data_IF_484906167482
#
_entry.id   IF_484906167482
#
_cell.length_a   1.000
_cell.length_b   1.000
_cell.length_c   1.000
_cell.angle_alpha   90.00
_cell.angle_beta   90.00
_cell.angle_gamma   90.00
#
_symmetry.space_group_name_H-M   'P 1'
#
loop_
_entity.id
_entity.type
_entity.pdbx_description
1 polymer ?
#
# COMPACT_ATOMS: atom_id res chain seq x y z
N UNK A 1 13.76 21.42 10.67
CA UNK A 1 13.90 20.72 12.26
C UNK A 1 12.24 20.27 12.05
N UNK A 2 11.30 20.76 12.35
CA UNK A 2 10.25 19.89 12.44
C UNK A 2 9.85 18.97 11.14
N UNK A 3 10.17 19.25 10.30
CA UNK A 3 10.06 17.86 8.85
C UNK A 3 10.91 17.05 9.20
N UNK A 4 12.18 16.71 9.70
CA UNK A 4 12.74 15.95 9.97
C UNK A 4 12.42 14.96 11.05
N UNK A 5 11.86 15.31 12.21
CA UNK A 5 11.34 14.97 13.33
C UNK A 5 9.82 14.04 12.89
N UNK A 6 9.16 14.79 11.70
CA UNK A 6 7.48 14.43 11.04
C UNK A 6 8.28 13.12 10.46
N UNK A 7 9.14 12.76 9.42
CA UNK A 7 9.51 11.71 8.54
C UNK A 7 10.41 10.64 9.49
N UNK A 8 10.98 11.03 10.56
CA UNK A 8 11.57 9.81 11.39
C UNK A 8 10.17 8.64 11.89
N UNK A 9 9.80 9.79 12.33
CA UNK A 9 8.29 9.18 13.47
C UNK A 9 6.93 8.77 12.36
N UNK A 10 7.49 8.72 11.07
CA UNK A 10 6.46 7.89 9.83
C UNK A 10 7.23 6.68 10.00
N UNK A 11 8.54 6.49 9.81
CA UNK A 11 9.20 5.31 9.79
C UNK A 11 8.65 4.34 10.79
N UNK A 12 9.08 4.95 11.87
CA UNK A 12 9.53 3.84 12.93
C UNK A 12 7.83 3.42 13.28
N UNK A 13 6.80 4.18 13.13
CA UNK A 13 5.64 4.11 13.40
C UNK A 13 5.16 3.50 12.00
N UNK A 14 5.60 3.32 10.90
CA UNK A 14 5.40 2.00 9.98
C UNK A 14 5.70 0.95 10.40
N UNK A 15 6.90 0.67 10.68
CA UNK A 15 7.76 -0.02 11.46
C UNK A 15 6.99 -1.25 12.73
N UNK A 16 6.15 -0.06 13.13
CA UNK A 16 5.36 -1.11 14.33
C UNK A 16 4.01 -0.91 13.95
N UNK A 17 3.30 -0.59 13.01
CA UNK A 17 2.14 -0.90 12.74
C UNK A 17 1.31 -2.05 12.58
N UNK A 18 0.23 -2.38 13.23
CA UNK A 18 -0.60 -4.04 13.43
C UNK A 18 -1.64 -4.08 12.40
N UNK A 19 -2.24 -3.11 11.94
CA UNK A 19 -3.01 -3.48 11.11
C UNK A 19 -3.07 -2.19 9.40
N UNK A 20 -4.07 -2.75 8.61
CA UNK A 20 -3.72 -1.78 7.19
C UNK A 20 -4.52 -0.37 7.54
N UNK A 21 -5.38 0.01 8.68
CA UNK A 21 -6.10 1.21 8.88
C UNK A 21 -4.59 2.15 9.55
N UNK A 22 -3.95 1.74 10.45
CA UNK A 22 -2.81 2.57 10.81
C UNK A 22 -1.59 2.93 9.36
N UNK A 23 -1.06 1.85 8.73
CA UNK A 23 -0.52 1.49 7.58
C UNK A 23 -1.28 2.44 6.62
N UNK A 24 -2.83 2.89 6.28
CA UNK A 24 -3.14 3.94 5.49
C UNK A 24 -3.16 5.26 5.99
N UNK A 25 -3.23 5.47 7.11
CA UNK A 25 -3.06 6.74 7.83
C UNK A 25 -1.38 7.43 7.79
N UNK A 26 -0.52 7.10 7.44
CA UNK A 26 0.89 6.78 7.39
C UNK A 26 0.87 7.15 5.51
N UNK A 27 0.50 6.50 4.86
CA UNK A 27 0.17 6.81 3.61
C UNK A 27 -0.33 8.12 2.61
N UNK A 28 -1.59 8.18 4.03
CA UNK A 28 -2.51 9.33 3.76
C UNK A 28 -1.94 10.61 4.17
N UNK A 29 -0.82 10.45 5.54
CA UNK A 29 0.01 11.78 5.87
C UNK A 29 1.00 11.99 4.78
N UNK A 30 1.91 10.91 4.86
CA UNK A 30 3.26 11.15 3.74
C UNK A 30 2.87 11.64 2.29
N UNK A 31 1.36 11.60 1.60
CA UNK A 31 1.42 11.85 0.66
C UNK A 31 0.72 13.47 0.89
N UNK A 32 -0.05 13.58 1.88
CA UNK A 32 -0.26 15.25 2.26
C UNK A 32 1.19 16.27 2.52
N UNK A 33 1.70 15.90 3.45
CA UNK A 33 3.35 16.11 3.54
C UNK A 33 3.92 16.36 1.95
N UNK A 34 4.14 15.66 1.39
CA UNK A 34 4.93 15.66 0.38
C UNK A 34 3.53 16.78 -1.28
N UNK A 35 2.94 16.75 -1.77
CA UNK A 35 2.19 16.95 -2.51
C UNK A 35 1.17 17.85 -2.05
N UNK A 36 1.06 17.99 -0.82
CA UNK A 36 -0.23 18.78 -0.18
C UNK A 36 -2.03 18.22 -0.77
N UNK A 37 -1.95 17.05 -1.15
CA UNK A 37 -3.25 16.61 -1.19
C UNK A 37 -3.77 15.60 -0.76
N UNK A 38 -5.15 14.88 -0.04
CA UNK A 38 -5.63 14.39 0.61
C UNK A 38 -6.91 13.80 0.38
N UNK A 39 -7.56 12.60 0.37
CA UNK A 39 -8.67 11.80 -0.21
C UNK A 39 -8.98 10.92 1.26
N UNK A 40 -10.32 10.85 1.43
CA UNK A 40 -10.68 10.23 2.46
C UNK A 40 -12.42 9.27 1.86
N UNK A 41 -12.70 9.07 2.50
CA UNK A 41 -14.32 7.89 2.37
C UNK A 41 -13.32 6.75 1.58
N UNK A 42 -12.08 5.68 1.32
CA UNK A 42 -12.04 4.51 0.91
C UNK A 42 -12.09 4.14 1.46
N UNK A 43 -12.26 2.64 0.52
CA UNK A 43 -12.54 1.33 1.04
C UNK A 43 -11.08 0.32 0.68
N UNK A 44 -11.13 -0.52 1.70
CA UNK A 44 -10.29 -1.79 1.38
C UNK A 44 -10.29 -3.33 1.32
N UNK A 45 -10.50 -3.47 -0.10
CA UNK A 45 -11.30 -4.97 -0.14
C UNK A 45 -10.35 -6.06 -0.69
N UNK A 46 -9.47 -7.23 -0.30
CA UNK A 46 -8.97 -8.28 -0.73
C UNK A 46 -10.00 -9.07 -1.20
N UNK A 47 -8.89 -9.28 -2.22
CA UNK A 47 -9.41 -10.60 -3.42
C UNK A 47 -8.13 -11.02 -3.58
N UNK A 48 -8.54 -12.69 -4.68
CA UNK A 48 -7.74 -13.81 -5.33
C UNK A 48 -7.51 -12.97 -6.73
N UNK A 49 -5.99 -12.32 -6.98
CA UNK A 49 -6.05 -11.31 -7.85
C UNK A 49 -4.98 -12.44 -8.64
N UNK A 50 -4.72 -12.27 -10.39
CA UNK A 50 -3.66 -12.55 -10.81
C UNK A 50 -2.14 -11.47 -10.30
N UNK A 51 -1.09 -13.03 -9.89
CA UNK A 51 0.12 -12.75 -9.00
C UNK A 51 0.81 -10.97 -9.90
N UNK A 52 1.08 -10.88 -10.82
CA UNK A 52 1.25 -9.91 -11.42
C UNK A 52 0.89 -8.29 -11.10
N UNK A 53 -0.77 -8.76 -10.17
CA UNK A 53 -1.18 -7.46 -9.26
C UNK A 53 -1.69 -7.64 -8.50
N UNK A 54 -0.75 -6.43 -7.99
CA UNK A 54 -0.57 -6.49 -6.29
C UNK A 54 -1.62 -5.44 -5.52
N UNK A 55 -2.21 -4.76 -6.52
CA UNK A 55 -3.43 -4.50 -6.18
C UNK A 55 -4.27 -3.76 -7.17
N UNK A 56 -5.67 -3.14 -7.51
CA UNK A 56 -5.72 -2.30 -8.01
C UNK A 56 -7.28 -1.50 -7.72
N UNK A 57 -7.34 -0.14 -8.30
CA UNK A 57 -8.16 1.02 -7.57
C UNK A 57 -8.97 1.11 -9.20
N UNK A 58 -10.34 0.36 -9.04
CA UNK A 58 -10.93 1.38 -10.21
C UNK A 58 -10.96 2.84 -10.51
N UNK A 59 -10.97 3.78 -11.04
CA UNK A 59 -10.83 5.01 -11.33
C UNK A 59 -12.30 5.11 -10.91
N UNK A 60 -12.20 6.29 -10.14
CA UNK A 60 -13.80 7.05 -10.24
C UNK A 60 -14.74 6.33 -9.50
N UNK A 61 -14.19 4.88 -8.68
CA UNK A 61 -14.57 4.15 -7.40
C UNK A 61 -13.95 4.76 -5.98
N UNK A 62 -14.54 4.16 -4.37
CA UNK A 62 -14.11 4.18 -3.26
C UNK A 62 -13.07 3.24 -2.90
N UNK A 63 -13.26 2.10 -4.02
CA UNK A 63 -12.54 0.86 -3.90
C UNK A 63 -11.14 0.75 -3.98
N UNK A 64 -9.67 0.31 -2.92
CA UNK A 64 -8.52 -0.28 -3.28
C UNK A 64 -8.95 -2.02 -3.31
N UNK A 65 -8.63 -2.37 -4.11
CA UNK A 65 -8.97 -4.26 -3.71
C UNK A 65 -7.07 -4.17 -3.58
N UNK A 66 -6.58 -5.27 -2.94
CA UNK A 66 -5.31 -5.69 -2.85
C UNK A 66 -5.56 -7.09 -2.86
N UNK A 67 -4.42 -7.63 -3.49
CA UNK A 67 -4.52 -9.29 -3.89
C UNK A 67 -4.00 -10.03 -2.43
N UNK A 68 -4.87 -10.69 -2.44
CA UNK A 68 -5.38 -11.55 -0.66
C UNK A 68 -3.63 -12.74 -0.94
N UNK A 69 -3.94 -13.14 -2.29
CA UNK A 69 -3.08 -14.34 -2.72
C UNK A 69 -1.55 -14.21 -2.18
N UNK A 70 -1.17 -12.77 -3.20
CA UNK A 70 0.42 -12.38 -3.01
C UNK A 70 0.36 -11.45 -2.24
N UNK A 71 -1.02 -10.88 -0.74
CA UNK A 71 0.02 -10.59 0.25
C UNK A 71 0.60 -11.51 1.46
N UNK A 72 -0.51 -12.71 1.39
CA UNK A 72 -0.04 -13.98 1.76
C UNK A 72 1.23 -14.48 1.63
N UNK A 73 1.98 -14.95 0.38
CA UNK A 73 2.98 -14.78 -0.08
C UNK A 73 4.15 -14.18 0.53
N UNK A 74 3.88 -13.05 0.45
CA UNK A 74 4.68 -11.54 0.96
C UNK A 74 4.88 -11.85 3.07
N UNK A 75 3.46 -12.19 3.08
CA UNK A 75 3.90 -12.55 4.61
C UNK A 75 4.41 -13.63 5.01
N UNK A 76 4.34 -14.96 4.21
CA UNK A 76 5.49 -16.16 4.74
C UNK A 76 6.49 -15.74 4.55
N UNK A 77 7.27 -14.72 2.96
CA UNK A 77 8.70 -15.29 2.85
C UNK A 77 9.18 -13.59 3.56
N UNK A 78 8.22 -12.51 4.15
CA UNK A 78 9.03 -11.62 4.95
C UNK A 78 9.78 -11.92 6.41
N UNK A 79 10.53 -11.32 6.18
CA UNK A 79 12.12 -11.59 7.61
C UNK A 79 11.26 -11.09 8.69
N UNK A 80 10.45 -10.46 8.59
CA UNK A 80 9.85 -9.68 10.13
C UNK A 80 8.45 -8.53 9.60
N UNK A 81 7.46 -8.07 10.59
CA UNK A 81 6.66 -7.38 10.38
C UNK A 81 7.35 -6.02 9.69
N UNK A 82 8.25 -5.69 9.13
CA UNK A 82 8.92 -4.14 8.95
C UNK A 82 8.48 -4.24 7.19
N UNK A 83 8.84 -5.77 6.60
CA UNK A 83 9.20 -6.01 5.76
C UNK A 83 7.55 -6.21 5.25
N UNK A 84 6.70 -6.73 6.12
CA UNK A 84 4.96 -6.74 5.88
C UNK A 84 4.37 -5.54 5.51
N UNK A 85 4.65 -4.64 6.43
CA UNK A 85 4.17 -3.67 6.82
C UNK A 85 5.04 -2.30 5.75
N UNK A 86 5.81 -2.44 5.25
CA UNK A 86 7.04 -1.91 4.12
C UNK A 86 6.10 -2.24 2.84
N UNK A 87 6.04 -3.80 2.34
CA UNK A 87 4.99 -3.85 1.16
C UNK A 87 3.80 -3.06 1.13
N UNK A 88 2.71 -3.13 2.15
CA UNK A 88 1.34 -3.15 2.27
C UNK A 88 1.32 -1.62 2.36
N UNK A 89 2.22 -1.01 2.92
CA UNK A 89 2.76 0.65 2.46
C UNK A 89 2.98 1.44 0.98
N UNK A 90 3.92 0.51 0.80
CA UNK A 90 4.09 0.84 -0.94
C UNK A 90 2.98 0.43 -2.08
N UNK A 91 2.68 -0.75 -1.59
CA UNK A 91 0.97 -0.49 -2.56
C UNK A 91 0.01 0.05 -2.57
N UNK A 92 -0.09 0.26 -0.97
CA UNK A 92 -1.35 1.11 -0.69
C UNK A 92 -1.24 2.51 -1.15
N UNK A 93 0.12 3.39 -1.15
CA UNK A 93 0.85 4.35 -1.54
C UNK A 93 0.37 4.63 -3.21
N UNK A 94 0.70 3.45 -3.96
CA UNK A 94 0.33 3.67 -5.73
C UNK A 94 -0.79 3.80 -5.48
N UNK A 95 -1.75 3.10 -4.81
CA UNK A 95 -3.18 2.83 -5.11
C UNK A 95 -3.80 4.38 -5.05
N UNK A 96 -3.46 4.73 -3.85
CA UNK A 96 -3.95 5.90 -3.30
C UNK A 96 -3.69 7.46 -4.31
N UNK A 97 -2.37 7.28 -4.77
CA UNK A 97 -2.08 8.16 -6.00
C UNK A 97 -2.88 8.14 -6.87
N UNK A 98 -3.26 6.74 -7.14
CA UNK A 98 -4.62 6.53 -8.71
C UNK A 98 -5.69 7.36 -8.17
N UNK A 99 -5.90 7.16 -6.83
CA UNK A 99 -7.09 7.31 -6.48
C UNK A 99 -7.42 9.18 -6.34
N UNK A 100 -6.27 9.87 -5.87
CA UNK A 100 -6.00 11.42 -6.27
C UNK A 100 -6.29 11.76 -7.62
N UNK A 101 -5.97 11.18 -8.52
CA UNK A 101 -6.77 10.86 -10.08
C UNK A 101 -5.05 11.21 -11.14
N UNK A 102 -4.45 10.60 -10.21
CA UNK A 102 -2.55 10.33 -10.83
C UNK A 102 -3.13 9.09 -12.23
N UNK A 103 -3.10 9.00 -13.26
CA UNK A 103 -3.82 8.13 -14.41
C UNK A 103 -2.50 7.37 -15.08
N UNK A 104 -1.14 7.96 -15.42
CA UNK A 104 0.01 7.76 -15.84
C UNK A 104 0.58 7.02 -15.08
N UNK A 105 0.74 5.61 -15.48
CA UNK A 105 1.40 4.41 -14.72
C UNK A 105 3.43 4.93 -13.68
N UNK A 106 3.93 5.63 -15.30
CA UNK A 106 5.21 6.40 -14.93
C UNK A 106 5.05 7.35 -13.94
N UNK A 107 4.69 8.69 -13.83
CA UNK A 107 4.36 9.58 -12.72
C UNK A 107 3.96 8.63 -11.58
N UNK A 108 3.11 7.64 -11.66
CA UNK A 108 2.87 6.85 -10.14
C UNK A 108 3.52 6.38 -8.97
N UNK A 109 4.44 5.68 -10.26
CA UNK A 109 6.05 4.86 -9.82
C UNK A 109 6.86 6.05 -9.46
N UNK A 110 6.97 6.85 -10.06
CA UNK A 110 7.81 8.20 -9.90
C UNK A 110 7.79 8.49 -8.41
N UNK A 111 6.51 9.56 -8.50
CA UNK A 111 5.87 10.34 -7.10
C UNK A 111 6.11 8.76 -6.25
N UNK A 112 5.68 7.83 -6.23
CA UNK A 112 5.88 6.43 -5.13
C UNK A 112 7.18 6.73 -4.65
N UNK A 113 8.29 6.23 -5.61
CA UNK A 113 9.58 6.52 -5.45
C UNK A 113 10.33 7.89 -4.29
N UNK A 114 9.60 8.69 -5.05
CA UNK A 114 9.68 10.22 -4.50
C UNK A 114 9.97 10.95 -3.20
N UNK A 115 8.39 9.88 -2.68
CA UNK A 115 7.47 9.98 -1.27
C UNK A 115 8.35 9.07 -1.02
N UNK A 116 8.37 7.57 -1.07
CA UNK A 116 9.41 6.81 -0.07
C UNK A 116 10.92 7.22 0.55
N UNK A 117 11.64 7.64 -0.33
CA UNK A 117 12.85 8.08 -0.07
C UNK A 117 13.24 9.58 0.99
N UNK A 118 12.04 10.34 0.25
CA UNK A 118 11.76 11.52 1.49
C UNK A 118 11.11 11.60 2.41
N UNK A 119 10.39 10.40 2.89
CA UNK A 119 9.38 10.21 4.06
C UNK A 119 10.15 9.46 4.80
N UNK A 120 10.56 8.20 4.48
CA UNK A 120 10.97 6.83 4.87
C UNK A 120 12.51 7.27 5.12
N UNK A 121 13.33 7.53 3.71
CA UNK A 121 14.61 6.85 3.72
C UNK A 121 14.81 6.75 2.37
N UNK A 122 15.66 6.12 1.61
CA UNK A 122 16.68 5.55 1.01
C UNK A 122 16.62 3.59 1.51
N UNK A 123 17.38 3.75 2.60
CA UNK A 123 17.37 2.16 2.72
C UNK A 123 16.10 1.82 3.37
N UNK A 124 15.07 2.43 3.32
CA UNK A 124 13.61 1.86 4.22
C UNK A 124 13.17 0.74 3.78
N UNK A 125 12.81 -0.40 4.00
CA UNK A 125 12.12 -1.59 2.85
C UNK A 125 11.44 -1.12 2.12
N UNK A 126 10.45 0.02 2.03
CA UNK A 126 8.95 0.41 1.39
C UNK A 126 9.77 1.34 0.46
N UNK A 127 11.14 1.92 0.66
CA UNK A 127 11.54 2.58 -0.53
C UNK A 127 12.28 1.97 -1.83
N UNK A 128 13.03 0.80 -0.56
CA UNK A 128 13.62 -0.11 -1.79
C UNK A 128 12.34 -0.98 -2.88
N UNK A 129 11.32 -1.31 -1.76
CA UNK A 129 10.02 -1.74 -2.74
C UNK A 129 9.83 -0.86 -3.95
N UNK A 130 9.58 0.43 -3.77
CA UNK A 130 9.25 1.63 -4.57
C UNK A 130 10.54 1.44 -6.15
N UNK A 131 11.83 1.12 -5.42
CA UNK A 131 12.81 1.05 -6.70
C UNK A 131 12.63 0.29 -7.06
N UNK A 132 12.93 -1.24 -6.74
CA UNK A 132 13.36 -2.44 -6.87
C UNK A 132 12.56 -3.12 -7.35
N UNK A 133 11.38 -3.00 -6.82
CA UNK A 133 10.13 -3.53 -7.09
C UNK A 133 9.95 -4.95 -6.07
N UNK A 134 8.46 -5.57 -5.89
CA UNK A 134 8.46 -6.69 -5.35
C UNK A 134 9.17 -8.12 -5.73
N UNK A 135 9.21 -8.02 -7.24
CA UNK A 135 9.83 -9.30 -7.42
C UNK A 135 11.29 -9.34 -7.19
N UNK A 136 12.27 -8.33 -6.96
CA UNK A 136 13.53 -8.05 -7.08
C UNK A 136 13.60 -8.52 -5.38
N UNK A 137 12.61 -7.99 -4.15
CA UNK A 137 13.03 -8.06 -2.92
C UNK A 137 12.40 -9.28 -2.28
N UNK A 138 11.73 -9.95 -3.23
CA UNK A 138 10.89 -11.28 -2.49
C UNK A 138 10.92 -12.30 -4.04
N UNK A 139 12.40 -12.68 -3.94
CA UNK A 139 12.41 -13.61 -5.12
C UNK A 139 11.70 -14.60 -5.03
N UNK A 140 11.72 -15.31 -4.03
CA UNK A 140 10.65 -16.39 -4.26
C UNK A 140 9.34 -16.14 -4.10
N UNK A 141 8.69 -14.93 -4.76
CA UNK A 141 6.85 -15.19 -4.84
C UNK A 141 7.00 -15.93 -6.38
N UNK A 142 6.17 -17.22 -5.90
CA UNK A 142 5.71 -17.36 -6.91
C UNK A 142 4.93 -17.16 -8.25
N UNK A 143 5.09 -16.45 -9.12
CA UNK A 143 3.73 -16.32 -9.91
C UNK A 143 3.34 -17.37 -10.80
N UNK A 144 2.37 -18.14 -10.24
CA UNK A 144 1.65 -18.79 -10.84
C UNK A 144 0.65 -18.33 -11.77
N UNK A 145 1.36 -18.77 -13.28
CA UNK A 145 0.52 -18.47 -14.27
C UNK A 145 -0.88 -19.37 -14.28
N UNK A 146 -1.66 -17.71 -14.32
CA UNK A 146 -3.47 -18.86 -14.15
C UNK A 146 -3.69 -18.63 -15.49
N UNK A 147 -3.52 -19.85 -16.20
CA UNK A 147 -3.28 -21.26 -17.02
C UNK A 147 -4.54 -21.27 -16.52
N UNK A 148 -6.06 -21.41 -16.59
CA UNK A 148 -7.03 -22.52 -16.86
C UNK A 148 -7.77 -23.02 -15.27
N UNK A 149 -7.75 -22.40 -14.31
CA UNK A 149 -8.43 -22.39 -13.22
C UNK A 149 -9.55 -21.03 -13.26
N UNK A 150 -10.37 -20.90 -14.01
CA UNK A 150 -11.93 -20.39 -13.88
C UNK A 150 -12.64 -21.70 -13.07
N UNK A 151 -12.46 -21.51 -12.04
CA UNK A 151 -12.82 -21.99 -10.67
C UNK A 151 -14.43 -21.17 -10.89
N UNK A 152 -15.66 -22.00 -11.10
CA UNK A 152 -17.22 -21.35 -11.41
C UNK A 152 -17.34 -20.64 -10.01
N UNK A 153 -16.47 -20.55 -8.91
CA UNK A 153 -16.95 -19.62 -7.83
C UNK A 153 -16.76 -18.14 -8.00
N UNK A 154 -17.60 -17.48 -7.93
CA UNK A 154 -16.61 -15.95 -8.01
C UNK A 154 -15.23 -15.81 -7.12
N UNK A 155 -14.59 -15.41 -7.48
CA UNK A 155 -13.45 -14.88 -6.21
C UNK A 155 -13.81 -14.22 -4.89
N UNK A 156 -12.96 -14.95 -3.69
CA UNK A 156 -14.20 -14.62 -2.58
C UNK A 156 -13.46 -13.40 -1.71
N UNK A 157 -13.97 -12.25 -2.50
CA UNK A 157 -14.18 -11.06 -2.13
C UNK A 157 -14.35 -10.93 -0.63
N UNK A 158 -13.23 -10.04 0.26
CA UNK A 158 -13.32 -9.09 2.03
C UNK A 158 -13.34 -7.69 2.09
N UNK A 159 -13.90 -7.53 2.83
CA UNK A 159 -14.06 -6.34 2.89
C UNK A 159 -13.34 -5.99 4.23
N UNK A 160 -11.93 -5.22 4.41
CA UNK A 160 -11.37 -4.75 5.22
C UNK A 160 -11.85 -3.83 6.37
N UNK A 161 -13.13 -4.27 7.73
CA UNK A 161 -13.85 -3.36 8.76
C UNK A 161 -12.76 -1.78 8.31
N UNK A 162 -13.46 -1.09 8.88
CA UNK A 162 -12.54 0.18 9.89
C UNK A 162 -11.23 0.74 9.04
N UNK A 163 -11.55 0.31 7.77
CA UNK A 163 -9.97 1.01 7.00
C UNK A 163 -9.61 2.44 7.07
N UNK A 164 -10.46 3.23 7.26
CA UNK A 164 -10.64 4.97 7.68
C UNK A 164 -11.53 4.76 8.89
N UNK A 165 -10.78 4.55 10.16
CA UNK A 165 -11.08 4.77 10.95
C UNK A 165 -10.21 6.67 11.30
N UNK A 166 -10.70 7.31 11.20
CA UNK A 166 -10.29 8.63 11.75
C UNK A 166 -11.03 9.03 12.80
N UNK A 167 -10.16 8.46 13.61
CA UNK A 167 -11.18 9.41 14.90
C UNK A 167 -11.31 11.16 15.06
N UNK A 168 -12.81 11.60 14.80
CA UNK A 168 -13.14 12.65 14.91
C UNK A 168 -13.83 12.83 16.13
N UNK A 169 -13.34 13.15 17.17
CA UNK A 169 -13.93 13.57 18.40
C UNK A 169 -15.36 14.65 17.31
N UNK A 170 -16.63 14.19 17.36
CA UNK A 170 -17.39 15.15 17.02
C UNK A 170 -17.64 16.72 18.23
N UNK A 171 -17.09 17.01 18.85
CA UNK A 171 -16.71 18.22 19.58
C UNK A 171 -15.63 19.13 19.15
N UNK A 172 -15.92 19.58 19.10
CA UNK A 172 -15.63 20.98 19.24
C UNK A 172 -15.69 21.88 20.45
#
# INVERSE_FOLDING_TARGET
MEASQNNLDVSESLDRSFNFSEVFQLVKRSVKTSIGRRRTGLMLGLADLPDYIGAFHQMGSNFIVMNRSLLDQITHLAKDRRYINAYVFYTLLHEYLHTLGYADEGDVRRLTRQICARILGPDHPATRLAVDGPAVMFPEITFQHHGESRSRRLPKFEIVREFEKEYRSYVA
#
